data_IF_290629368501
#
_entry.id   IF_290629368501
#
_cell.length_a   1.000
_cell.length_b   1.000
_cell.length_c   1.000
_cell.angle_alpha   90.00
_cell.angle_beta   90.00
_cell.angle_gamma   90.00
#
_symmetry.space_group_name_H-M   'P 1'
#
loop_
_entity.id
_entity.type
_entity.pdbx_description
1 polymer ?
#
# COMPACT_ATOMS: atom_id res chain seq x y z
N UNK A 1 0.11 -9.89 14.65
CA UNK A 1 0.85 -8.89 15.65
C UNK A 1 0.21 -9.42 17.39
N UNK A 2 -0.76 -10.22 17.13
CA UNK A 2 -1.26 -10.44 18.48
C UNK A 2 -1.43 -10.01 19.49
N UNK A 3 -0.62 -11.09 20.20
CA UNK A 3 -0.22 -10.49 21.51
C UNK A 3 1.43 -9.50 21.45
N UNK A 4 1.86 -9.42 20.71
CA UNK A 4 2.91 -8.39 20.51
C UNK A 4 2.69 -6.72 19.80
N UNK A 5 1.64 -6.57 19.61
CA UNK A 5 0.73 -5.27 19.18
C UNK A 5 1.18 -4.19 20.40
N UNK A 6 1.27 -4.56 21.79
CA UNK A 6 1.53 -3.86 23.03
C UNK A 6 3.08 -3.10 23.52
N UNK A 7 3.86 -4.28 22.60
CA UNK A 7 4.73 -3.51 22.57
C UNK A 7 5.38 -2.90 21.13
N UNK A 8 4.69 -3.25 20.18
CA UNK A 8 4.63 -2.38 19.32
C UNK A 8 4.50 -0.84 19.46
N UNK A 9 2.93 -0.82 19.97
CA UNK A 9 2.47 0.66 20.68
C UNK A 9 2.84 0.97 21.73
N UNK A 10 3.64 0.58 22.52
CA UNK A 10 4.32 1.39 24.16
C UNK A 10 5.91 1.75 23.90
N UNK A 11 6.55 0.59 23.16
CA UNK A 11 8.04 0.79 22.90
C UNK A 11 8.58 0.85 21.48
N UNK A 12 7.88 0.42 20.50
CA UNK A 12 8.73 0.46 19.07
C UNK A 12 8.49 1.85 18.26
N UNK A 13 6.93 2.04 18.39
CA UNK A 13 6.68 3.37 18.39
C UNK A 13 7.16 4.90 18.47
N UNK A 14 7.31 4.74 19.97
CA UNK A 14 7.34 5.70 20.42
C UNK A 14 9.30 5.69 20.76
N UNK A 15 10.02 4.62 20.77
CA UNK A 15 11.63 4.65 21.33
C UNK A 15 12.35 5.26 20.91
N UNK A 16 12.55 5.94 19.29
CA UNK A 16 13.08 7.36 19.28
C UNK A 16 13.07 8.65 19.55
N UNK A 17 11.66 8.91 19.76
CA UNK A 17 11.30 10.10 20.13
C UNK A 17 11.35 10.51 21.87
N UNK A 18 11.52 8.91 22.68
CA UNK A 18 11.25 9.10 24.23
C UNK A 18 12.51 9.15 24.46
N UNK A 19 13.69 8.30 23.93
CA UNK A 19 14.64 7.51 24.50
C UNK A 19 15.99 7.78 24.02
N UNK A 20 15.84 8.31 22.21
CA UNK A 20 16.72 8.08 21.17
C UNK A 20 17.31 6.91 21.08
N UNK A 21 16.46 6.37 20.89
CA UNK A 21 16.49 4.64 21.28
C UNK A 21 16.65 4.40 19.71
N UNK A 22 17.12 3.47 18.64
CA UNK A 22 16.82 3.30 17.62
C UNK A 22 16.89 1.97 17.11
N UNK A 23 15.81 1.37 16.58
CA UNK A 23 15.72 -0.02 16.22
C UNK A 23 15.70 -0.56 14.38
N UNK A 24 16.50 -1.37 13.85
CA UNK A 24 16.70 -1.72 12.65
C UNK A 24 16.03 -3.27 12.48
N UNK A 25 14.91 -3.68 13.79
CA UNK A 25 13.78 -4.70 13.67
C UNK A 25 12.92 -4.47 12.37
N UNK A 26 12.70 -5.79 11.67
CA UNK A 26 12.05 -6.01 10.44
C UNK A 26 10.72 -6.58 10.87
N UNK A 27 9.35 -6.64 10.95
CA UNK A 27 8.38 -7.26 10.97
C UNK A 27 7.39 -7.66 9.79
N UNK A 28 7.76 -9.15 9.21
CA UNK A 28 6.82 -9.64 8.16
C UNK A 28 5.36 -9.77 8.94
N UNK A 29 4.60 -9.18 8.63
CA UNK A 29 2.67 -9.08 9.05
C UNK A 29 2.47 -10.28 7.88
N UNK A 30 2.11 -11.30 7.97
CA UNK A 30 1.91 -12.10 6.60
C UNK A 30 -0.40 -12.23 6.45
N UNK A 31 -0.52 -11.73 7.29
CA UNK A 31 -2.57 -11.15 7.22
C UNK A 31 -2.41 -10.17 6.77
N UNK A 32 -3.22 -10.18 6.02
CA UNK A 32 -4.54 -9.27 4.98
C UNK A 32 -5.74 -9.60 5.32
N UNK A 33 -6.77 -8.86 4.69
CA UNK A 33 -8.02 -8.52 4.75
C UNK A 33 -8.92 -9.89 4.14
N UNK A 34 -7.42 -11.07 2.96
CA UNK A 34 -7.96 -12.00 2.86
C UNK A 34 -7.64 -12.90 3.33
N UNK A 35 -7.80 -13.00 4.80
CA UNK A 35 -7.64 -13.91 6.20
C UNK A 35 -9.19 -13.83 6.46
N UNK A 36 -9.85 -15.57 6.81
CA UNK A 36 -11.03 -15.63 7.00
C UNK A 36 -11.23 -16.01 7.89
N UNK A 37 -10.58 -15.49 9.11
CA UNK A 37 -11.11 -14.90 10.65
C UNK A 37 -9.71 -14.35 11.71
N UNK A 38 -10.41 -13.83 12.21
CA UNK A 38 -9.81 -12.69 13.31
C UNK A 38 -8.15 -12.89 13.37
N UNK A 39 -7.98 -13.90 13.69
CA UNK A 39 -6.56 -14.66 13.89
C UNK A 39 -5.57 -14.09 12.70
N UNK A 40 -6.20 -14.45 11.71
CA UNK A 40 -5.59 -14.24 10.36
C UNK A 40 -5.45 -12.79 9.45
N UNK A 41 -6.07 -12.09 10.43
CA UNK A 41 -6.53 -10.60 10.23
C UNK A 41 -5.91 -9.81 11.24
N UNK A 42 -4.52 -10.23 12.23
CA UNK A 42 -4.29 -9.32 13.05
C UNK A 42 -3.45 -8.64 13.08
N UNK A 43 -2.76 -8.47 11.91
CA UNK A 43 -1.91 -7.42 11.42
C UNK A 43 -2.37 -6.24 10.93
N UNK A 44 -2.93 -5.15 11.77
CA UNK A 44 -3.98 -4.47 11.12
C UNK A 44 -2.86 -3.34 10.49
N UNK A 45 -2.91 -2.91 8.97
CA UNK A 45 -2.14 -1.90 8.54
C UNK A 45 -2.86 0.06 9.58
N UNK A 46 -4.05 -0.15 9.67
CA UNK A 46 -4.15 1.23 10.21
C UNK A 46 -3.52 1.17 11.46
N UNK A 47 -3.69 0.42 12.40
CA UNK A 47 -2.70 0.43 13.45
C UNK A 47 -1.63 1.31 12.98
N UNK A 48 -0.53 0.62 12.53
CA UNK A 48 0.93 0.86 12.60
C UNK A 48 0.67 2.54 11.31
N UNK A 49 -0.07 2.86 10.53
CA UNK A 49 -0.10 4.21 10.21
C UNK A 49 -0.52 5.27 11.42
N UNK A 50 -1.44 5.06 12.02
CA UNK A 50 -2.26 5.88 13.30
C UNK A 50 -0.90 5.99 13.96
N UNK A 51 0.08 5.02 14.66
CA UNK A 51 1.02 5.35 15.30
C UNK A 51 2.48 6.27 14.25
N UNK A 52 2.21 5.83 13.17
CA UNK A 52 3.06 6.49 12.68
C UNK A 52 3.46 8.21 12.70
N UNK A 53 4.84 8.57 12.91
CA UNK A 53 4.94 10.60 12.80
C UNK A 53 6.23 10.39 13.30
N UNK A 54 7.23 11.10 12.99
CA UNK A 54 8.36 11.67 13.30
C UNK A 54 9.75 11.02 12.51
N UNK A 55 9.46 10.45 11.75
CA UNK A 55 9.89 8.92 10.93
C UNK A 55 10.65 8.10 11.46
N UNK A 56 9.31 7.44 12.71
CA UNK A 56 9.39 6.77 13.78
C UNK A 56 9.46 5.23 13.20
N UNK A 57 8.96 5.06 11.80
CA UNK A 57 8.97 3.43 10.90
C UNK A 57 9.05 3.50 9.55
N UNK A 58 9.45 2.75 8.91
CA UNK A 58 8.73 2.55 7.82
C UNK A 58 7.54 1.31 7.15
N UNK A 59 6.52 1.90 6.89
CA UNK A 59 5.28 1.14 6.72
C UNK A 59 5.10 0.97 4.83
N UNK A 60 5.20 -0.25 4.85
CA UNK A 60 4.87 -0.75 3.28
C UNK A 60 4.04 -1.82 3.06
N UNK A 61 3.36 -1.60 1.81
CA UNK A 61 2.73 -3.09 1.66
C UNK A 61 3.17 -3.08 -0.11
N UNK A 62 3.46 -4.36 -0.37
CA UNK A 62 4.74 -4.35 -1.82
C UNK A 62 3.65 -5.10 -2.76
N UNK A 63 3.87 -5.11 -3.76
CA UNK A 63 3.15 -5.52 -5.23
C UNK A 63 4.19 -6.20 -6.21
N UNK A 64 5.53 -6.26 -5.47
CA UNK A 64 6.72 -6.44 -6.35
C UNK A 64 7.93 -7.23 -5.95
N UNK A 65 8.40 -7.98 -6.54
CA UNK A 65 9.44 -8.87 -6.08
C UNK A 65 11.08 -8.70 -5.86
N UNK A 66 10.69 -7.89 -6.81
CA UNK A 66 12.62 -6.95 -7.30
C UNK A 66 12.14 -5.99 -5.93
N UNK A 67 11.31 -4.88 -5.92
CA UNK A 67 10.94 -4.17 -5.15
C UNK A 67 11.30 -4.31 -3.71
N UNK A 68 10.56 -5.75 -3.15
CA UNK A 68 10.60 -6.35 -1.93
C UNK A 68 12.26 -6.77 -1.84
N UNK A 69 12.90 -7.06 -2.76
CA UNK A 69 13.97 -7.30 -2.34
C UNK A 69 15.08 -6.16 -2.45
N UNK A 70 14.94 -5.17 -2.81
CA UNK A 70 15.57 -3.95 -2.93
C UNK A 70 15.17 -2.90 -1.56
N UNK A 71 14.07 -3.14 -1.23
CA UNK A 71 13.46 -2.68 0.21
C UNK A 71 14.81 -3.39 1.21
N UNK A 72 14.59 -4.74 1.95
CA UNK A 72 15.36 -5.37 2.59
C UNK A 72 17.22 -5.06 2.23
N UNK A 73 17.52 -4.75 1.12
CA UNK A 73 18.78 -3.99 0.78
C UNK A 73 18.57 -2.81 1.70
N UNK A 74 17.82 -1.78 1.18
CA UNK A 74 18.00 -0.85 1.87
C UNK A 74 18.00 -0.88 3.27
N UNK A 75 16.89 -1.22 4.07
CA UNK A 75 16.72 -1.25 5.20
C UNK A 75 18.31 -2.32 5.86
N UNK A 76 18.73 -3.14 5.38
CA UNK A 76 20.12 -3.78 5.96
C UNK A 76 20.78 -2.10 5.70
N UNK A 77 21.12 -1.55 4.91
CA UNK A 77 21.90 -0.93 4.55
C UNK A 77 21.81 0.55 5.55
N UNK A 78 20.98 0.35 6.14
CA UNK A 78 20.51 1.78 6.78
C UNK A 78 20.94 1.00 8.53
N UNK A 79 21.00 0.27 8.79
CA UNK A 79 21.15 -0.31 10.02
C UNK A 79 22.90 -0.37 10.62
N UNK A 80 22.67 0.65 11.58
CA UNK A 80 24.07 1.33 12.58
C UNK A 80 24.23 2.97 11.98
N UNK A 81 23.05 3.35 11.07
CA UNK A 81 22.75 4.34 10.99
C UNK A 81 22.22 5.02 11.49
N UNK A 82 22.17 7.00 11.59
CA UNK A 82 20.68 7.80 11.79
C UNK A 82 19.70 7.43 11.32
N UNK A 83 19.46 6.96 10.03
CA UNK A 83 17.88 6.33 9.57
C UNK A 83 17.83 5.15 9.92
N UNK A 84 18.58 4.43 11.01
CA UNK A 84 17.94 3.18 11.48
C UNK A 84 16.52 3.09 11.55
N UNK A 85 15.72 2.65 11.47
CA UNK A 85 14.31 2.77 12.38
C UNK A 85 13.28 1.48 12.06
N UNK A 86 12.56 1.48 12.84
CA UNK A 86 11.44 -0.33 12.37
C UNK A 86 11.11 -0.39 10.81
N UNK A 87 11.21 -1.55 10.14
CA UNK A 87 10.30 -1.54 8.78
C UNK A 87 8.98 -2.48 9.63
N UNK A 88 8.51 -2.26 8.98
CA UNK A 88 7.01 -2.92 8.97
C UNK A 88 6.07 -3.24 7.41
N UNK A 89 6.43 -4.68 6.94
CA UNK A 89 6.38 -5.44 5.91
C UNK A 89 4.54 -5.78 5.91
N UNK A 90 3.83 -5.22 5.03
CA UNK A 90 2.65 -6.15 4.67
C UNK A 90 2.32 -7.62 3.87
N UNK A 91 2.94 -8.55 4.07
CA UNK A 91 2.86 -9.90 3.56
C UNK A 91 2.00 -11.02 3.31
N UNK A 92 0.61 -10.24 1.91
CA UNK A 92 -0.46 -10.81 2.24
C UNK A 92 0.35 -12.61 1.52
N UNK A 93 -0.28 -13.36 1.65
CA UNK A 93 0.29 -15.18 1.42
C UNK A 93 0.52 -15.70 -0.02
N UNK A 94 -0.98 -14.80 -0.63
CA UNK A 94 -1.71 -15.22 -1.83
C UNK A 94 -0.16 -14.36 -2.82
N UNK A 95 0.71 -13.60 -2.74
CA UNK A 95 1.23 -12.93 -3.31
C UNK A 95 2.71 -14.01 -3.59
N UNK A 96 2.98 -14.51 -2.35
CA UNK A 96 3.96 -15.20 -2.08
C UNK A 96 4.23 -16.26 -3.50
N UNK A 97 3.24 -16.95 -3.95
CA UNK A 97 3.00 -17.64 -5.18
C UNK A 97 2.17 -17.15 -6.53
N UNK A 98 2.24 -16.10 -6.44
CA UNK A 98 1.89 -15.21 -7.38
C UNK A 98 2.55 -14.96 -8.55
N UNK A 99 2.22 -15.39 -9.67
CA UNK A 99 3.11 -14.63 -10.86
C UNK A 99 3.38 -13.67 -11.53
N UNK A 100 2.45 -12.91 -11.18
CA UNK A 100 2.13 -11.17 -11.41
C UNK A 100 3.43 -10.44 -11.13
N UNK A 101 3.38 -11.08 -9.02
CA UNK A 101 4.67 -10.40 -8.41
C UNK A 101 5.95 -10.63 -8.99
N UNK A 102 6.26 -11.82 -9.62
CA UNK A 102 7.18 -11.97 -10.38
C UNK A 102 8.33 -10.86 -11.63
N UNK A 103 9.71 -10.99 -10.75
CA UNK A 103 10.21 -10.02 -11.54
C UNK A 103 11.72 -10.72 -12.59
N UNK A 104 11.85 -9.48 -13.54
CA UNK A 104 13.12 -10.42 -14.35
C UNK A 104 14.15 -10.21 -13.87
N UNK A 105 15.33 -11.02 -13.79
CA UNK A 105 16.22 -10.82 -12.92
C UNK A 105 17.10 -9.80 -12.99
N UNK A 106 17.27 -9.36 -14.01
CA UNK A 106 17.92 -7.69 -13.49
C UNK A 106 17.47 -6.67 -13.23
N UNK A 107 16.21 -6.93 -12.80
CA UNK A 107 15.40 -5.84 -11.82
C UNK A 107 16.03 -6.04 -10.75
N UNK A 108 16.77 -7.41 -9.73
CA UNK A 108 17.09 -7.25 -9.18
C UNK A 108 18.71 -6.96 -9.19
N UNK A 109 19.23 -6.92 -9.99
CA UNK A 109 20.75 -6.51 -9.98
C UNK A 109 21.07 -5.14 -10.77
N UNK A 110 19.92 -4.23 -10.75
CA UNK A 110 19.86 -2.72 -11.16
C UNK A 110 18.63 -2.19 -10.15
N UNK A 111 19.28 -0.86 -9.80
CA UNK A 111 18.55 0.05 -9.30
C UNK A 111 18.27 0.04 -7.28
N UNK A 112 17.29 0.58 -7.35
CA UNK A 112 16.67 0.20 -5.82
C UNK A 112 15.13 0.43 -5.22
N UNK A 113 14.68 0.42 -4.01
CA UNK A 113 13.58 0.66 -3.97
C UNK A 113 13.03 1.88 -4.44
N UNK A 114 11.51 1.75 -5.03
CA UNK A 114 10.74 2.69 -5.07
C UNK A 114 9.74 2.54 -4.31
N UNK A 115 9.25 4.05 -4.07
CA UNK A 115 8.38 4.17 -3.21
C UNK A 115 6.68 3.91 -4.05
N UNK A 116 6.55 4.30 -5.01
CA UNK A 116 5.82 3.76 -6.11
C UNK A 116 5.69 3.12 -7.15
N UNK A 117 5.11 3.05 -8.07
CA UNK A 117 5.42 1.97 -9.09
C UNK A 117 4.27 2.07 -9.75
N UNK A 118 4.52 2.84 -11.11
CA UNK A 118 3.86 3.08 -12.19
C UNK A 118 4.03 2.08 -13.11
N UNK A 119 2.61 2.00 -13.88
CA UNK A 119 2.41 0.91 -14.85
C UNK A 119 2.53 2.11 -16.30
N UNK A 120 3.46 1.22 -17.56
CA UNK A 120 3.40 1.63 -18.92
C UNK A 120 2.00 2.23 -19.48
N UNK A 121 2.32 3.80 -19.63
CA UNK A 121 0.58 4.46 -19.76
C UNK A 121 1.31 5.55 -20.93
N UNK A 122 0.20 6.34 -21.91
CA UNK A 122 -0.05 7.31 -22.48
C UNK A 122 -0.86 8.08 -22.27
N UNK A 123 0.32 9.29 -21.29
CA UNK A 123 0.22 10.38 -20.81
C UNK A 123 -1.78 10.98 -21.23
N UNK A 124 -1.15 11.34 -22.46
CA UNK A 124 -2.23 11.95 -22.76
C UNK A 124 -3.87 11.23 -22.96
N UNK A 125 -3.79 10.05 -23.12
CA UNK A 125 -5.07 9.27 -22.35
C UNK A 125 -5.53 9.13 -21.53
N UNK A 126 -4.49 9.23 -20.28
CA UNK A 126 -5.60 8.89 -18.84
C UNK A 126 -5.93 9.97 -18.53
N UNK A 127 -7.56 9.51 -17.63
CA UNK A 127 -8.23 10.66 -17.39
C UNK A 127 -8.27 10.34 -15.68
N UNK A 128 -8.30 8.91 -15.53
CA UNK A 128 -8.20 8.83 -14.12
C UNK A 128 -7.30 8.02 -13.42
N UNK A 129 -6.46 8.24 -12.37
CA UNK A 129 -5.52 7.61 -11.62
C UNK A 129 -5.78 7.01 -10.42
N UNK A 130 -5.77 5.84 -10.50
CA UNK A 130 -5.95 4.90 -9.45
C UNK A 130 -4.78 4.49 -8.09
N UNK A 131 -5.28 4.83 -7.22
CA UNK A 131 -3.70 4.41 -6.01
C UNK A 131 -4.40 3.65 -5.32
N UNK A 132 -3.56 2.52 -5.59
CA UNK A 132 -3.52 1.34 -4.29
C UNK A 132 -2.11 0.93 -3.91
N UNK A 133 -2.35 -0.03 -2.75
CA UNK A 133 -1.28 -0.65 -2.34
C UNK A 133 -1.21 -2.72 -2.30
N UNK A 134 -0.22 -3.01 -2.60
CA UNK A 134 -0.09 -4.52 -1.96
C UNK A 134 -1.18 -5.02 -3.11
N UNK A 135 -1.61 -6.49 -2.46
CA UNK A 135 -2.60 -7.17 -3.73
C UNK A 135 -3.27 -6.46 -4.18
N UNK A 136 -4.30 -4.96 -3.82
CA UNK A 136 -5.55 -4.37 -4.57
C UNK A 136 -4.98 -4.08 -5.89
N UNK A 137 -3.65 -3.64 -5.74
CA UNK A 137 -3.06 -3.21 -7.01
C UNK A 137 -2.60 -4.27 -7.75
N UNK A 138 -2.35 -5.54 -7.22
CA UNK A 138 -2.28 -6.87 -8.22
C UNK A 138 -3.28 -7.18 -8.91
N UNK A 139 -4.69 -7.34 -7.97
CA UNK A 139 -6.27 -7.62 -8.86
C UNK A 139 -6.35 -6.30 -9.66
N UNK A 140 -6.10 -5.04 -9.31
CA UNK A 140 -5.93 -4.05 -10.39
C UNK A 140 -5.67 -4.21 -11.22
N UNK A 141 -4.51 -4.68 -11.44
CA UNK A 141 -3.53 -4.82 -12.89
C UNK A 141 -3.94 -6.37 -13.29
N UNK A 142 -4.65 -7.47 -12.86
CA UNK A 142 -4.80 -8.62 -13.14
C UNK A 142 -6.11 -8.16 -13.88
N UNK A 143 -6.95 -7.35 -13.72
CA UNK A 143 -8.65 -6.90 -14.48
C UNK A 143 -8.12 -6.14 -15.36
N UNK A 144 -7.48 -5.09 -15.71
CA UNK A 144 -6.83 -4.59 -16.75
C UNK A 144 -6.39 -5.06 -17.77
N UNK A 145 -5.52 -5.83 -17.55
CA UNK A 145 -4.92 -6.95 -18.37
C UNK A 145 -5.64 -7.49 -19.09
N UNK A 146 -7.05 -8.10 -18.48
CA UNK A 146 -7.99 -8.61 -19.36
C UNK A 146 -9.27 -8.02 -20.07
N UNK A 147 -8.86 -6.69 -19.62
CA UNK A 147 -10.08 -5.44 -19.85
C UNK A 147 -9.33 -4.47 -20.22
N UNK A 148 -8.78 -3.97 -20.91
CA UNK A 148 -7.87 -2.66 -21.29
C UNK A 148 -8.64 -1.77 -20.97
N UNK A 149 -8.25 -0.65 -20.53
CA UNK A 149 -8.53 0.75 -20.74
C UNK A 149 -7.90 1.57 -20.51
N UNK A 150 -7.03 2.24 -21.51
CA UNK A 150 -6.27 3.13 -22.03
C UNK A 150 -6.33 4.56 -20.90
N UNK A 151 -7.53 4.89 -20.37
CA UNK A 151 -8.26 6.42 -19.76
C UNK A 151 -7.84 6.36 -17.93
N UNK A 152 -7.23 4.68 -17.42
CA UNK A 152 -7.21 4.34 -16.26
C UNK A 152 -4.95 4.48 -16.31
N UNK A 153 -4.75 4.88 -15.33
CA UNK A 153 -3.60 4.21 -14.81
C UNK A 153 -3.77 3.94 -13.31
N UNK A 154 -2.78 2.79 -13.19
CA UNK A 154 -3.13 2.53 -12.34
C UNK A 154 -1.56 2.45 -11.03
N UNK A 155 -1.58 3.44 -10.18
CA UNK A 155 0.06 2.93 -9.48
C UNK A 155 -0.20 2.39 -8.12
N UNK A 156 0.99 1.58 -8.03
CA UNK A 156 1.19 0.96 -6.67
C UNK A 156 1.86 1.98 -5.42
N UNK A 157 1.24 2.15 -4.34
CA UNK A 157 1.72 2.64 -3.35
C UNK A 157 2.40 1.99 -2.60
N UNK A 158 3.62 1.80 -2.41
CA UNK A 158 4.52 0.76 -2.05
C UNK A 158 4.98 0.85 -0.68
N UNK A 159 5.15 2.26 -0.56
CA UNK A 159 5.71 3.10 0.81
C UNK A 159 4.08 3.57 1.01
N UNK A 160 3.83 3.39 2.47
CA UNK A 160 2.52 4.28 3.20
C UNK A 160 3.14 5.22 4.19
N UNK A 161 4.69 4.54 4.71
CA UNK A 161 5.16 5.98 5.84
C UNK A 161 6.64 5.57 5.62
N UNK A 162 7.04 6.77 5.12
CA UNK A 162 6.41 7.75 5.18
C UNK A 162 6.34 8.29 3.50
N UNK A 163 4.81 8.78 3.63
CA UNK A 163 4.11 8.91 2.79
C UNK A 163 4.64 9.34 1.25
N UNK A 164 5.18 9.30 0.34
CA UNK A 164 5.40 9.16 -1.13
C UNK A 164 4.79 10.34 -1.45
N UNK A 165 4.84 11.97 -1.00
CA UNK A 165 3.68 13.02 -2.13
C UNK A 165 4.64 13.38 -2.81
N UNK A 166 5.69 13.35 -2.72
CA UNK A 166 6.91 14.27 -4.28
C UNK A 166 6.53 13.69 -5.04
N UNK A 167 7.08 11.69 -5.07
CA UNK A 167 6.75 10.92 -6.22
C UNK A 167 5.37 10.60 -6.76
N UNK A 168 4.42 10.28 -5.54
CA UNK A 168 2.74 10.91 -6.70
C UNK A 168 2.57 12.08 -7.14
N UNK A 169 3.06 13.15 -6.45
CA UNK A 169 3.00 14.56 -7.67
C UNK A 169 3.28 14.60 -9.13
N UNK A 170 4.59 14.28 -8.52
CA UNK A 170 5.30 14.08 -9.87
C UNK A 170 4.19 13.41 -11.22
N UNK A 171 3.68 12.30 -10.74
CA UNK A 171 2.94 11.63 -11.57
C UNK A 171 1.77 12.29 -12.14
N UNK A 172 0.78 12.45 -10.84
CA UNK A 172 -0.17 14.25 -11.31
C UNK A 172 0.08 14.70 -12.13
N UNK A 173 1.13 15.58 -12.06
CA UNK A 173 1.17 16.32 -12.38
C UNK A 173 2.05 15.90 -14.59
N UNK A 174 2.25 14.90 -14.95
CA UNK A 174 2.37 14.81 -15.42
C UNK A 174 1.10 14.08 -16.79
N UNK A 175 -0.29 14.29 -16.50
CA UNK A 175 -1.19 13.84 -17.19
C UNK A 175 -1.64 15.01 -17.38
N UNK A 176 -1.94 15.75 -18.37
CA UNK A 176 -2.27 16.74 -18.93
C UNK A 176 -4.03 16.63 -18.98
N UNK A 177 -4.53 15.70 -19.22
CA UNK A 177 -6.06 15.18 -19.10
C UNK A 177 -6.37 14.42 -17.69
N UNK A 178 -5.76 14.77 -16.82
CA UNK A 178 -5.96 14.09 -15.72
C UNK A 178 -7.44 14.74 -14.75
N UNK A 179 -8.41 13.57 -14.99
CA UNK A 179 -9.68 14.22 -13.98
C UNK A 179 -10.16 13.96 -12.96
N UNK A 180 -9.79 12.58 -12.98
CA UNK A 180 -9.79 11.89 -11.48
C UNK A 180 -9.33 11.09 -10.58
N UNK A 181 -8.80 11.15 -9.42
CA UNK A 181 -7.83 10.58 -8.34
C UNK A 181 -8.81 9.91 -7.56
N UNK A 182 -8.56 8.31 -7.53
CA UNK A 182 -9.19 7.51 -6.55
C UNK A 182 -8.02 6.67 -5.81
N UNK A 183 -8.65 6.49 -4.55
CA UNK A 183 -7.82 5.30 -3.68
C UNK A 183 -9.05 4.28 -3.43
N UNK A 184 -7.86 3.31 -3.59
CA UNK A 184 -8.67 2.10 -3.79
C UNK A 184 -7.88 1.02 -2.92
N UNK A 185 -8.88 0.37 -1.65
CA UNK A 185 -8.64 -1.03 -0.94
C UNK A 185 -8.85 -1.86 -0.03
N UNK A 186 -8.82 -3.14 -0.41
CA UNK A 186 -9.50 -4.35 -0.13
C UNK A 186 -10.02 -3.83 1.39
N UNK A 187 -9.53 -3.25 2.34
CA UNK A 187 -10.33 -3.17 3.81
C UNK A 187 -11.43 -2.46 4.08
N UNK A 188 -12.52 -2.19 5.31
CA UNK A 188 -13.20 -1.29 4.99
C UNK A 188 -12.77 -0.06 5.64
N UNK A 189 -13.50 0.85 4.88
CA UNK A 189 -12.98 2.45 5.14
C UNK A 189 -12.74 3.31 6.38
N UNK A 190 -13.03 2.33 7.67
CA UNK A 190 -12.48 2.49 8.86
C UNK A 190 -11.53 1.50 9.29
N UNK A 191 -10.78 0.86 8.51
CA UNK A 191 -8.96 0.36 8.35
C UNK A 191 -8.74 0.73 7.06
N UNK A 192 -7.29 -0.13 7.27
CA UNK A 192 -6.77 0.20 5.83
C UNK A 192 -5.72 1.29 6.17
N UNK A 193 -5.25 1.78 4.61
CA UNK A 193 -4.89 3.06 4.82
C UNK A 193 -5.61 4.13 4.61
N UNK A 194 -6.69 3.88 4.16
CA UNK A 194 -7.42 4.92 3.44
C UNK A 194 -8.05 6.54 4.46
N UNK A 195 -8.19 6.40 6.31
CA UNK A 195 -7.74 7.48 6.81
C UNK A 195 -6.32 8.30 6.83
N UNK A 196 -5.25 7.00 6.68
CA UNK A 196 -4.26 7.94 7.06
C UNK A 196 -3.76 8.90 5.59
N UNK A 197 -3.93 8.16 4.46
CA UNK A 197 -3.67 8.50 3.00
C UNK A 197 -4.54 9.98 2.55
N UNK A 198 -6.09 9.77 3.54
CA UNK A 198 -7.03 10.72 2.95
C UNK A 198 -6.59 12.03 3.01
N UNK A 199 -5.56 12.65 4.12
CA UNK A 199 -5.32 14.61 3.88
C UNK A 199 -4.21 14.66 2.55
N UNK A 200 -3.10 13.79 2.98
CA UNK A 200 -2.01 13.56 1.92
C UNK A 200 -3.30 13.86 0.17
N UNK A 201 -3.46 13.11 0.16
CA UNK A 201 -4.70 13.20 -1.37
C UNK A 201 -5.30 14.32 -1.20
N UNK A 202 -6.08 14.37 -0.05
CA UNK A 202 -6.57 15.70 -0.66
C UNK A 202 -5.94 17.09 -0.91
N UNK A 203 -4.85 17.12 -0.26
CA UNK A 203 -3.91 17.85 -0.25
C UNK A 203 -3.00 18.02 -1.41
N UNK A 204 -2.57 17.06 -1.91
CA UNK A 204 -2.12 16.77 -3.71
C UNK A 204 -3.25 16.84 -4.59
N UNK A 205 -5.21 16.68 -4.46
CA UNK A 205 -5.51 16.69 -5.55
C UNK A 205 -6.28 18.06 -5.55
N UNK A 206 -6.56 19.11 -3.97
CA UNK A 206 -6.66 20.26 -3.36
C UNK A 206 -8.28 20.54 -4.68
N UNK A 207 -7.97 21.15 -5.52
CA UNK A 207 -9.56 21.70 -6.14
C UNK A 207 -9.23 21.44 -7.80
N UNK A 208 -8.26 20.39 -8.11
CA UNK A 208 -7.98 20.05 -9.47
C UNK A 208 -8.01 18.97 -9.88
N UNK A 209 -8.16 18.02 -9.46
CA UNK A 209 -9.37 16.50 -9.43
C UNK A 209 -10.17 16.71 -7.96
N UNK A 210 -10.97 15.16 -8.97
CA UNK A 210 -11.95 14.52 -7.72
C UNK A 210 -11.31 13.49 -7.44
N UNK A 211 -11.29 13.73 -5.81
CA UNK A 211 -11.14 12.28 -5.02
C UNK A 211 -12.09 11.50 -4.39
N UNK A 212 -11.68 10.57 -4.89
CA UNK A 212 -13.06 9.18 -4.75
C UNK A 212 -12.32 7.94 -3.77
N UNK A 213 -12.96 7.31 -3.30
CA UNK A 213 -12.92 6.33 -2.36
C UNK A 213 -13.58 5.19 -2.82
N UNK A 214 -12.53 4.05 -3.37
CA UNK A 214 -13.44 2.68 -3.52
C UNK A 214 -13.01 1.60 -2.32
N UNK A 215 -13.70 0.89 -1.74
CA UNK A 215 -13.48 -0.22 -0.86
C UNK A 215 -14.46 -0.55 -0.31
N UNK A 216 -14.53 -1.17 0.95
CA UNK A 216 -15.74 -1.71 1.93
C UNK A 216 -16.03 -0.73 2.65
N UNK A 217 -17.75 -0.54 2.67
CA UNK A 217 -18.18 -0.42 3.83
C UNK A 217 -17.33 -0.43 5.18
N UNK A 218 -17.45 0.74 6.11
CA UNK A 218 -17.36 0.33 7.35
C UNK A 218 -17.83 -0.78 8.21
N UNK A 219 -16.59 -1.57 9.09
CA UNK A 219 -16.70 -3.05 9.10
C UNK A 219 -16.37 -3.05 10.57
N UNK A 220 -16.81 -3.05 12.04
CA UNK A 220 -16.24 -3.66 12.78
C UNK A 220 -14.93 -4.77 12.57
N UNK A 221 -15.36 -5.96 12.30
CA UNK A 221 -15.10 -7.21 11.44
C UNK A 221 -13.48 -7.28 10.92
N UNK A 222 -12.34 -7.75 10.89
CA UNK A 222 -11.11 -7.60 10.71
C UNK A 222 -11.27 -8.54 8.87
N UNK A 223 -12.22 -9.39 8.83
CA UNK A 223 -12.06 -10.20 7.68
C UNK A 223 -13.84 -10.01 7.58
N UNK A 224 -14.01 -11.21 6.02
CA UNK A 224 -15.51 -11.44 6.13
C UNK A 224 -16.24 -12.37 6.93
N UNK A 225 -14.94 -14.01 6.84
CA UNK A 225 -15.57 -14.57 7.51
C UNK A 225 -15.88 -15.49 6.50
N UNK A 226 -16.14 -15.42 4.88
CA UNK A 226 -16.47 -17.06 3.87
C UNK A 226 -16.08 -16.20 2.91
N UNK A 227 -14.78 -17.33 2.10
CA UNK A 227 -13.97 -17.03 0.72
C UNK A 227 -14.97 -16.53 0.05
N UNK A 228 -16.28 -17.02 -0.77
CA UNK A 228 -17.06 -16.21 -1.63
C UNK A 228 -17.55 -15.47 -1.67
N UNK A 229 -17.69 -15.08 -0.24
CA UNK A 229 -18.01 -13.41 -0.06
C UNK A 229 -17.07 -12.62 -0.43
N UNK A 230 -16.33 -12.65 0.17
CA UNK A 230 -15.04 -12.16 0.19
C UNK A 230 -14.48 -11.89 -1.52
N UNK A 231 -14.31 -12.68 -2.55
CA UNK A 231 -14.37 -12.75 -3.96
C UNK A 231 -15.33 -11.93 -4.36
N UNK A 232 -16.68 -11.87 -3.98
CA UNK A 232 -17.79 -11.38 -4.71
C UNK A 232 -17.69 -9.95 -4.30
N UNK A 233 -17.38 -9.42 -2.94
CA UNK A 233 -17.22 -8.06 -2.90
C UNK A 233 -15.76 -7.72 -3.04
N UNK A 234 -14.53 -8.42 -3.35
CA UNK A 234 -13.51 -8.03 -4.10
C UNK A 234 -13.48 -7.57 -5.41
N UNK A 235 -14.47 -8.41 -6.35
CA UNK A 235 -14.68 -8.13 -7.66
C UNK A 235 -15.18 -7.01 -8.10
N UNK A 236 -16.03 -6.79 -7.02
CA UNK A 236 -16.94 -5.47 -7.18
C UNK A 236 -16.31 -4.06 -6.54
N UNK A 237 -15.65 -4.14 -5.57
CA UNK A 237 -14.52 -3.06 -5.58
C UNK A 237 -13.81 -2.59 -7.02
N UNK A 238 -13.14 -3.77 -7.54
CA UNK A 238 -12.51 -3.60 -8.90
C UNK A 238 -13.06 -3.22 -9.87
N UNK A 239 -14.70 -3.64 -9.84
CA UNK A 239 -15.54 -3.18 -10.90
C UNK A 239 -15.66 -1.63 -10.86
N UNK A 240 -16.14 -1.12 -9.56
CA UNK A 240 -16.44 -0.07 -9.11
C UNK A 240 -15.60 0.99 -9.11
N UNK A 241 -14.28 0.77 -9.06
CA UNK A 241 -13.12 1.54 -9.25
C UNK A 241 -12.80 1.96 -10.21
N UNK A 242 -12.95 1.08 -11.56
CA UNK A 242 -12.56 1.51 -13.02
C UNK A 242 -13.77 2.15 -13.85
N UNK A 243 -15.07 1.48 -13.38
CA UNK A 243 -15.98 1.70 -14.82
C UNK A 243 -17.04 3.05 -14.32
N UNK A 244 -16.75 3.69 -12.95
CA UNK A 244 -17.27 4.87 -12.49
C UNK A 244 -16.42 6.59 -12.89
#
# INVERSE_FOLDING_TARGET
SNMAQMIFDNFLSSSRAKWGERSGLTLFLPHSYEGQGAEHSSARLERFLQLAAENNSTVVNLSSSSNYFHLLRAQAASLDSQEMRPLIVMSPKSLLRNKTVAKPIDEFTSGGFKPIITEEHDAEKVKKVILASGKMFIDLKEHLEKNPDESTLIVAVERLYPFPEEEIQEVLESLPNLEEVSWVQEEPKNQGAWLFVYPYLRALVADRYDLSYHGRIQRAAPAEGDGKIHKLVQNRIIESSINN
#
